data_IF_920868190342
#
_entry.id   IF_920868190342
#
_cell.length_a   1.000
_cell.length_b   1.000
_cell.length_c   1.000
_cell.angle_alpha   90.00
_cell.angle_beta   90.00
_cell.angle_gamma   90.00
#
_symmetry.space_group_name_H-M   'P 1'
#
loop_
_entity.id
_entity.type
_entity.pdbx_description
1 polymer ?
#
# COMPACT_ATOMS: atom_id res chain seq x y z
N UNK A 1 -15.53 -10.86 29.98
CA UNK A 1 -15.25 -9.55 29.86
C UNK A 1 -15.46 -8.12 28.97
N UNK A 2 -16.24 -6.93 29.74
CA UNK A 2 -16.28 -6.29 28.57
C UNK A 2 -15.64 -5.94 27.13
N UNK A 3 -14.36 -6.08 27.44
CA UNK A 3 -13.03 -5.85 26.40
C UNK A 3 -13.83 -6.72 25.18
N UNK A 4 -14.03 -8.32 25.42
CA UNK A 4 -13.87 -9.06 24.55
C UNK A 4 -15.27 -8.98 23.25
N UNK A 5 -16.19 -8.17 23.44
CA UNK A 5 -16.68 -8.11 22.73
C UNK A 5 -16.79 -6.79 22.14
N UNK A 6 -16.08 -5.45 22.52
CA UNK A 6 -15.21 -4.85 21.88
C UNK A 6 -14.03 -5.15 20.78
N UNK A 7 -13.22 -6.18 21.21
CA UNK A 7 -12.24 -6.79 20.17
C UNK A 7 -13.24 -7.20 19.34
N UNK A 8 -14.03 -8.41 19.26
CA UNK A 8 -14.80 -9.34 18.38
C UNK A 8 -14.93 -7.89 16.92
N UNK A 9 -15.73 -7.14 17.89
CA UNK A 9 -16.67 -6.10 16.64
C UNK A 9 -15.31 -5.17 15.87
N UNK A 10 -14.65 -4.91 16.46
CA UNK A 10 -13.54 -4.45 15.94
C UNK A 10 -12.51 -5.24 14.75
N UNK A 11 -12.49 -6.83 15.04
CA UNK A 11 -12.10 -7.56 14.32
C UNK A 11 -12.95 -7.93 13.07
N UNK A 12 -14.07 -7.87 13.18
CA UNK A 12 -15.56 -8.09 12.32
C UNK A 12 -15.38 -7.02 11.63
N UNK A 13 -15.08 -5.46 12.20
CA UNK A 13 -15.21 -4.65 11.05
C UNK A 13 -13.75 -4.44 10.41
N UNK A 14 -12.58 -4.78 10.70
CA UNK A 14 -11.40 -5.33 10.14
C UNK A 14 -10.74 -6.00 9.30
N UNK A 15 -11.70 -6.84 9.24
CA UNK A 15 -11.82 -8.40 8.00
C UNK A 15 -12.50 -7.66 6.91
N UNK A 16 -14.04 -7.07 7.07
CA UNK A 16 -14.64 -6.53 6.30
C UNK A 16 -14.20 -5.20 5.20
N UNK A 17 -12.84 -4.76 6.25
CA UNK A 17 -12.21 -3.67 5.57
C UNK A 17 -11.40 -3.86 4.60
N UNK A 18 -10.80 -5.40 4.67
CA UNK A 18 -9.75 -6.25 3.56
C UNK A 18 -10.08 -7.00 2.27
N UNK A 19 -11.96 -7.09 2.50
CA UNK A 19 -12.08 -7.76 1.89
C UNK A 19 -11.90 -7.28 0.69
N UNK A 20 -12.67 -5.90 1.04
CA UNK A 20 -11.83 -5.12 -0.35
C UNK A 20 -11.01 -4.85 -0.74
N UNK A 21 -10.04 -4.91 -0.54
CA UNK A 21 -8.56 -5.18 -0.68
C UNK A 21 -7.67 -4.94 0.17
N UNK A 22 -6.07 -5.08 0.27
CA UNK A 22 -5.29 -5.45 1.13
C UNK A 22 -4.95 -4.26 1.24
N UNK A 23 -4.41 -4.27 2.41
CA UNK A 23 -4.36 -2.84 3.70
C UNK A 23 -3.02 -2.99 4.16
N UNK A 24 -2.00 -2.03 4.87
CA UNK A 24 -1.11 -1.73 5.17
C UNK A 24 -1.55 -2.21 6.74
N UNK A 25 -0.67 -2.23 7.85
CA UNK A 25 -0.99 -2.56 9.48
C UNK A 25 -1.58 -1.24 9.80
N UNK A 26 -0.77 -0.26 9.38
CA UNK A 26 -0.83 1.51 9.48
C UNK A 26 -2.75 1.86 8.86
N UNK A 27 -3.26 1.64 8.01
CA UNK A 27 -4.15 1.68 7.36
C UNK A 27 -5.28 1.09 8.53
N UNK A 28 -5.37 -0.35 8.66
CA UNK A 28 -5.94 -1.08 9.71
C UNK A 28 -6.32 0.17 11.10
N UNK A 29 -4.81 0.58 11.57
CA UNK A 29 -5.09 1.47 12.65
C UNK A 29 -5.96 2.27 12.69
N UNK A 30 -5.72 3.40 11.51
CA UNK A 30 -6.30 4.52 11.37
C UNK A 30 -7.81 4.23 11.44
N UNK A 31 -8.00 3.11 10.86
CA UNK A 31 -9.29 2.94 10.97
C UNK A 31 -10.32 2.53 11.52
N UNK A 32 -9.51 1.70 12.57
CA UNK A 32 -10.46 1.65 13.45
C UNK A 32 -10.15 2.60 14.60
N UNK A 33 -9.42 3.34 14.92
CA UNK A 33 -8.91 4.71 15.58
C UNK A 33 -10.38 5.60 15.28
N UNK A 34 -10.60 5.68 13.92
CA UNK A 34 -11.90 6.28 13.44
C UNK A 34 -13.14 6.03 13.46
N UNK A 35 -13.30 4.67 14.17
CA UNK A 35 -14.42 4.12 14.65
C UNK A 35 -14.31 4.06 16.31
N UNK A 36 -13.42 4.66 16.75
CA UNK A 36 -13.81 4.96 18.22
C UNK A 36 -13.03 4.48 18.79
N UNK A 37 -12.80 2.52 18.54
CA UNK A 37 -12.42 1.79 19.31
C UNK A 37 -11.61 1.64 19.79
N UNK A 38 -11.30 1.26 21.54
CA UNK A 38 -10.17 1.14 22.34
C UNK A 38 -8.57 1.06 21.95
N UNK A 39 -7.65 1.58 22.72
CA UNK A 39 -6.08 0.95 22.31
C UNK A 39 -5.88 -0.76 22.09
N UNK A 40 -6.29 -0.83 23.03
CA UNK A 40 -6.29 -2.39 23.50
C UNK A 40 -7.25 -3.31 22.48
N UNK A 41 -8.61 -3.22 22.55
CA UNK A 41 -9.43 -3.97 21.11
C UNK A 41 -8.44 -3.83 19.51
N UNK A 42 -7.82 -2.19 19.44
CA UNK A 42 -7.01 -2.39 18.06
C UNK A 42 -6.07 -3.18 17.99
N UNK A 43 -5.33 -3.29 19.40
CA UNK A 43 -3.98 -3.83 19.28
C UNK A 43 -4.23 -5.55 19.21
N UNK A 44 -4.71 -5.80 20.03
CA UNK A 44 -5.53 -7.40 19.70
C UNK A 44 -6.39 -7.56 18.36
N UNK A 45 -6.98 -6.52 17.82
CA UNK A 45 -6.66 -6.94 16.40
C UNK A 45 -5.60 -7.33 15.81
N UNK A 46 -4.77 -6.45 15.65
CA UNK A 46 -3.67 -6.50 14.74
C UNK A 46 -3.09 -7.44 14.85
N UNK A 47 -2.79 -7.92 16.36
CA UNK A 47 -1.71 -9.24 16.55
C UNK A 47 -2.93 -10.57 15.54
N UNK A 48 -4.43 -10.72 16.22
CA UNK A 48 -5.09 -11.31 15.55
C UNK A 48 -4.61 -11.80 13.59
N UNK A 49 -4.93 -10.62 13.41
CA UNK A 49 -4.79 -10.12 11.54
C UNK A 49 -3.30 -10.64 11.57
N UNK A 50 -2.23 -10.33 12.17
CA UNK A 50 -1.18 -10.83 11.63
C UNK A 50 -0.64 -12.12 11.96
N UNK A 51 -1.07 -13.00 13.16
CA UNK A 51 -0.56 -14.15 13.46
C UNK A 51 -1.80 -15.06 12.16
N UNK A 52 -2.86 -14.62 11.85
CA UNK A 52 -3.49 -15.47 10.49
C UNK A 52 -3.04 -15.16 9.21
N UNK A 53 -1.99 -14.17 8.97
CA UNK A 53 -1.33 -13.39 7.88
C UNK A 53 -2.10 -13.04 6.89
N UNK A 54 -3.20 -12.41 7.64
CA UNK A 54 -4.61 -11.61 6.68
C UNK A 54 -3.58 -10.18 6.54
N UNK A 55 -2.60 -9.74 7.70
CA UNK A 55 -2.01 -8.08 7.31
C UNK A 55 -0.42 -8.51 6.82
N UNK A 56 0.65 -8.03 6.34
CA UNK A 56 1.85 -8.06 6.39
C UNK A 56 2.28 -7.11 5.22
N UNK A 57 3.07 -6.36 6.10
CA UNK A 57 3.73 -4.78 5.42
C UNK A 57 4.28 -4.91 4.28
N UNK A 58 5.81 -6.14 4.48
CA UNK A 58 5.89 -6.43 3.39
C UNK A 58 5.47 -6.94 2.06
N UNK A 59 4.65 -7.81 2.53
CA UNK A 59 4.05 -8.28 1.43
C UNK A 59 3.00 -7.42 0.34
N UNK A 60 2.29 -6.49 1.61
CA UNK A 60 1.50 -5.17 1.23
C UNK A 60 2.07 -4.32 0.27
N UNK A 61 3.83 -4.29 0.51
CA UNK A 61 4.57 -2.65 0.10
C UNK A 61 4.78 -3.50 -1.38
N UNK A 62 5.23 -5.35 -1.46
CA UNK A 62 5.81 -5.69 -3.13
C UNK A 62 4.63 -5.40 -4.32
N UNK A 63 3.23 -5.97 -3.52
CA UNK A 63 2.08 -5.97 -4.42
C UNK A 63 1.39 -4.70 -4.67
N UNK A 64 1.69 -3.53 -3.47
CA UNK A 64 1.13 -2.40 -4.02
C UNK A 64 1.80 -1.49 -5.18
N UNK A 65 3.84 -1.49 -4.88
CA UNK A 65 4.89 -1.07 -5.64
C UNK A 65 4.35 -1.32 -6.61
N UNK A 66 4.35 -2.82 -7.15
CA UNK A 66 4.52 -3.35 -8.24
C UNK A 66 2.89 -3.26 -9.32
N UNK A 67 2.41 -3.02 -8.77
CA UNK A 67 1.01 -2.27 -8.94
C UNK A 67 1.15 -0.87 -9.70
N UNK A 68 1.60 -0.14 -9.02
CA UNK A 68 1.40 0.87 -9.27
C UNK A 68 2.67 1.71 -10.32
N UNK A 69 3.93 0.31 -10.73
CA UNK A 69 4.94 0.42 -11.32
C UNK A 69 3.86 0.13 -12.82
N UNK A 70 3.50 -1.09 -12.87
CA UNK A 70 2.55 -1.66 -13.71
C UNK A 70 1.86 -0.73 -14.62
N UNK A 71 0.97 -0.38 -13.94
CA UNK A 71 -0.53 0.26 -14.35
C UNK A 71 -0.35 1.35 -14.17
N UNK A 72 0.49 2.39 -13.17
CA UNK A 72 0.96 3.89 -13.51
C UNK A 72 2.54 4.53 -13.73
N UNK A 73 3.39 3.49 -14.15
CA UNK A 73 4.98 4.14 -14.92
C UNK A 73 4.92 4.79 -13.41
N UNK A 74 5.19 4.68 -12.37
CA UNK A 74 5.85 5.90 -11.44
C UNK A 74 6.94 5.40 -11.17
N UNK A 75 7.82 6.31 -11.11
CA UNK A 75 9.12 6.50 -10.69
C UNK A 75 9.65 6.27 -8.95
N UNK A 76 10.89 5.74 -8.57
CA UNK A 76 10.98 5.23 -7.16
C UNK A 76 10.59 5.97 -6.39
N UNK A 77 11.31 7.74 -6.58
CA UNK A 77 10.84 9.05 -5.89
C UNK A 77 9.10 8.80 -5.49
N UNK A 78 8.48 9.12 -6.10
CA UNK A 78 6.46 8.98 -6.17
C UNK A 78 6.32 7.70 -5.16
N UNK A 79 7.18 6.55 -5.87
CA UNK A 79 6.64 5.29 -5.40
C UNK A 79 6.95 5.14 -3.90
N UNK A 80 8.12 5.88 -3.16
CA UNK A 80 8.63 5.81 -2.05
C UNK A 80 7.32 6.91 -0.70
N UNK A 81 7.18 7.83 -1.90
CA UNK A 81 5.92 8.70 -1.11
C UNK A 81 4.90 7.89 -0.45
N UNK A 82 4.75 7.43 -2.05
CA UNK A 82 2.84 6.68 -1.89
C UNK A 82 3.20 5.76 -0.90
N UNK A 83 4.33 4.55 -0.54
CA UNK A 83 4.23 3.64 0.35
C UNK A 83 4.21 4.24 2.18
N UNK A 84 5.48 5.36 2.34
CA UNK A 84 5.34 6.15 3.19
C UNK A 84 3.88 6.78 3.59
N UNK A 85 3.26 7.42 2.48
CA UNK A 85 1.58 7.57 2.83
C UNK A 85 0.90 6.93 3.65
N UNK A 86 0.99 5.26 3.07
CA UNK A 86 0.26 3.80 3.61
C UNK A 86 1.05 3.63 4.99
N UNK A 87 1.87 4.13 5.87
CA UNK A 87 2.33 4.44 6.64
C UNK A 87 3.61 3.24 7.08
N UNK A 88 4.24 2.75 6.17
CA UNK A 88 5.09 1.95 6.12
C UNK A 88 6.34 2.02 6.88
N UNK A 89 6.89 1.26 7.35
CA UNK A 89 8.19 1.35 7.99
C UNK A 89 9.45 1.88 6.79
N UNK A 90 10.39 2.47 7.26
CA UNK A 90 11.39 3.33 5.92
C UNK A 90 12.24 1.66 5.58
N UNK A 91 12.76 1.10 6.70
CA UNK A 91 13.12 -0.35 6.23
C UNK A 91 12.51 -0.98 4.99
N UNK A 92 11.24 -1.46 5.60
CA UNK A 92 10.35 -1.86 4.54
C UNK A 92 10.00 -1.14 3.16
N UNK A 93 10.29 0.10 3.13
CA UNK A 93 10.04 1.12 1.77
C UNK A 93 11.30 0.92 0.90
N UNK A 94 12.43 0.98 2.11
CA UNK A 94 14.11 0.39 1.14
C UNK A 94 14.10 -0.61 0.71
N UNK A 95 13.82 -1.25 1.08
CA UNK A 95 13.83 -2.90 0.71
C UNK A 95 12.95 -3.34 -0.62
N UNK A 96 11.27 -2.44 -0.34
CA UNK A 96 10.70 -3.17 -1.69
C UNK A 96 11.12 -2.19 -3.03
N UNK A 97 11.77 -0.69 -2.64
CA UNK A 97 11.94 0.05 -3.56
C UNK A 97 13.42 -0.81 -4.41
N UNK A 98 14.38 -0.88 -3.54
CA UNK A 98 15.50 -1.98 -4.25
C UNK A 98 15.05 -3.30 -4.98
N UNK A 99 14.53 -4.22 -4.38
CA UNK A 99 13.83 -5.01 -4.96
C UNK A 99 12.77 -5.00 -6.38
N UNK A 100 11.74 -3.70 -6.46
CA UNK A 100 11.14 -3.52 -7.33
C UNK A 100 11.82 -2.89 -8.84
N UNK A 101 13.00 -1.62 -8.28
CA UNK A 101 13.49 -1.05 -9.34
C UNK A 101 14.92 -1.92 -9.62
N UNK A 102 15.48 -2.75 -9.39
CA UNK A 102 16.10 -4.17 -9.61
C UNK A 102 15.16 -5.11 -10.99
N UNK A 103 14.28 -5.31 -10.23
CA UNK A 103 13.22 -5.70 -11.74
C UNK A 103 12.75 -4.87 -12.97
N UNK A 104 12.65 -4.03 -12.08
CA UNK A 104 11.54 -2.61 -12.76
C UNK A 104 12.67 -1.18 -13.24
N UNK A 105 13.51 -1.57 -14.48
CA UNK A 105 14.05 -0.45 -14.79
C UNK A 105 13.80 0.87 -14.95
N UNK A 106 14.04 1.87 -13.82
CA UNK A 106 13.43 3.22 -14.11
C UNK A 106 13.39 4.05 -15.67
N UNK A 107 14.58 3.84 -16.06
CA UNK A 107 15.42 4.53 -17.11
C UNK A 107 14.12 4.67 -18.05
N UNK A 108 14.07 2.69 -18.73
CA UNK A 108 12.85 2.24 -19.39
C UNK A 108 11.86 2.81 -19.49
N UNK A 109 11.31 2.87 -17.66
CA UNK A 109 9.91 3.27 -17.74
C UNK A 109 9.68 4.62 -18.35
N UNK A 110 10.37 5.75 -17.83
CA UNK A 110 10.42 7.00 -18.03
C UNK A 110 10.46 7.33 -19.29
N UNK A 111 11.56 6.30 -20.25
CA UNK A 111 11.73 6.88 -21.91
C UNK A 111 10.46 5.88 -22.29
N UNK A 112 9.16 5.03 -21.94
CA UNK A 112 8.51 4.49 -22.66
C UNK A 112 6.81 5.66 -22.32
N UNK A 113 6.98 6.40 -20.99
CA UNK A 113 6.85 7.70 -21.16
C UNK A 113 6.57 8.57 -21.77
N UNK A 114 8.02 9.12 -21.68
CA UNK A 114 8.44 10.24 -22.67
C UNK A 114 8.23 9.88 -24.40
N UNK A 115 8.53 8.68 -24.69
CA UNK A 115 7.71 7.93 -26.45
C UNK A 115 6.17 8.10 -26.34
N UNK A 116 5.79 7.94 -25.53
CA UNK A 116 4.43 7.90 -25.69
C UNK A 116 3.36 9.33 -25.77
N UNK A 117 4.32 10.31 -24.67
CA UNK A 117 4.40 12.14 -24.45
C UNK A 117 4.39 12.49 -25.29
N UNK A 118 5.38 12.37 -26.46
CA UNK A 118 5.98 12.69 -28.12
C UNK A 118 5.07 13.05 -29.20
N UNK A 119 4.69 11.31 -29.26
CA UNK A 119 3.96 10.73 -30.01
C UNK A 119 2.12 11.37 -30.82
N UNK A 120 1.56 12.34 -29.08
CA UNK A 120 0.61 13.10 -29.12
C UNK A 120 1.38 14.60 -29.20
N UNK A 121 2.11 14.93 -29.41
CA UNK A 121 2.57 16.52 -30.39
C UNK A 121 3.11 16.22 -30.95
N UNK A 122 3.51 14.87 -31.75
CA UNK A 122 3.50 15.10 -33.37
C UNK A 122 2.48 14.95 -34.52
N UNK A 123 1.60 14.27 -33.54
CA UNK A 123 0.14 14.16 -34.49
C UNK A 123 -0.49 15.76 -34.16
N UNK A 124 -0.36 16.72 -33.45
CA UNK A 124 -0.29 17.93 -33.19
C UNK A 124 -0.12 19.58 -34.03
N UNK A 125 0.70 19.40 -34.52
CA UNK A 125 1.63 19.76 -35.38
C UNK A 125 1.53 19.70 -36.69
N UNK A 126 0.51 18.76 -37.05
CA UNK A 126 0.27 18.43 -38.83
C UNK A 126 -1.38 19.06 -39.10
N UNK A 127 -1.83 20.90 -38.38
CA UNK A 127 -2.85 21.08 -39.51
C UNK A 127 -2.49 22.73 -39.24
#
# INVERSE_FOLDING_TARGET
>A
MPYEEESKNARRRAIRYLVYRDRSRNEIIRYLNGKKFSADAVDETLTFLESNDYINDDRFAMQFGRSRIVNKKIGRLRLGLELGNKGLERKIIEETLNSLYEEYDEKKIAMSCAKKKLATYSSSNSE
#
